data_IF_291486830262
#
_entry.id   IF_291486830262
#
_cell.length_a   1.000
_cell.length_b   1.000
_cell.length_c   1.000
_cell.angle_alpha   90.00
_cell.angle_beta   90.00
_cell.angle_gamma   90.00
#
_symmetry.space_group_name_H-M   'P 1'
#
loop_
_entity.id
_entity.type
_entity.pdbx_description
1 polymer ?
#
# COMPACT_ATOMS: atom_id res chain seq x y z
N UNK A 1 -14.86 89.98 -42.38
CA UNK A 1 -15.04 88.64 -43.82
C UNK A 1 -14.24 87.55 -43.40
N UNK A 2 -13.68 87.79 -42.37
CA UNK A 2 -12.50 86.08 -41.84
C UNK A 2 -12.97 85.54 -40.95
N UNK A 3 -14.44 85.76 -40.03
CA UNK A 3 -15.11 84.88 -39.20
C UNK A 3 -15.64 83.41 -39.70
N UNK A 4 -16.04 83.30 -41.30
CA UNK A 4 -16.71 82.21 -42.03
C UNK A 4 -15.85 81.55 -42.11
N UNK A 5 -14.38 81.73 -42.44
CA UNK A 5 -13.09 81.03 -42.95
C UNK A 5 -13.01 80.17 -41.74
N UNK A 6 -13.19 80.46 -40.36
CA UNK A 6 -12.23 79.97 -39.33
C UNK A 6 -13.37 78.77 -38.90
N UNK A 7 -14.43 78.64 -39.34
CA UNK A 7 -15.33 77.63 -38.75
C UNK A 7 -15.75 76.96 -39.39
N UNK A 8 -15.61 77.14 -41.37
CA UNK A 8 -15.50 75.60 -41.97
C UNK A 8 -14.19 75.04 -42.08
N UNK A 9 -13.07 75.63 -41.22
CA UNK A 9 -11.78 75.21 -41.38
C UNK A 9 -12.08 74.04 -40.15
N UNK A 10 -12.95 74.42 -38.69
CA UNK A 10 -12.68 73.50 -37.61
C UNK A 10 -13.61 72.77 -37.85
N UNK A 11 -14.71 72.71 -38.27
CA UNK A 11 -15.92 71.99 -38.73
C UNK A 11 -14.74 70.89 -40.01
N UNK A 12 -14.13 71.09 -40.74
CA UNK A 12 -12.92 70.16 -41.12
C UNK A 12 -12.19 69.30 -40.57
N UNK A 13 -11.81 69.80 -39.60
CA UNK A 13 -10.59 69.12 -38.38
C UNK A 13 -11.61 68.15 -37.32
N UNK A 14 -12.80 68.81 -37.01
CA UNK A 14 -13.63 68.17 -36.00
C UNK A 14 -13.89 66.62 -37.18
N UNK A 15 -14.45 66.80 -38.53
CA UNK A 15 -14.84 65.68 -39.08
C UNK A 15 -13.68 64.78 -39.87
N UNK A 16 -12.58 65.36 -39.71
CA UNK A 16 -11.07 64.57 -39.73
C UNK A 16 -10.68 63.63 -38.44
N UNK A 17 -11.30 64.33 -37.69
CA UNK A 17 -10.82 63.63 -36.51
C UNK A 17 -11.67 62.38 -35.97
N UNK A 18 -12.86 62.74 -35.92
CA UNK A 18 -13.92 61.88 -35.93
C UNK A 18 -14.06 60.38 -36.89
N UNK A 19 -13.64 60.63 -38.06
CA UNK A 19 -12.75 59.38 -39.32
C UNK A 19 -11.56 58.80 -38.49
N UNK A 20 -10.90 59.73 -38.18
CA UNK A 20 -9.46 58.63 -37.84
C UNK A 20 -9.70 57.94 -36.61
N UNK A 21 -11.02 58.65 -35.55
CA UNK A 21 -11.11 58.03 -34.05
C UNK A 21 -11.59 56.81 -34.72
N UNK A 22 -12.73 56.92 -35.58
CA UNK A 22 -13.56 55.36 -35.83
C UNK A 22 -12.61 54.56 -36.73
N UNK A 23 -12.07 54.85 -36.80
CA UNK A 23 -10.92 53.91 -38.28
C UNK A 23 -9.87 52.85 -37.22
N UNK A 24 -9.13 54.12 -36.09
CA UNK A 24 -9.10 53.09 -35.23
C UNK A 24 -9.70 52.42 -34.31
N UNK A 25 -10.49 52.93 -33.94
CA UNK A 25 -11.30 51.61 -33.25
C UNK A 25 -12.02 50.75 -33.78
N UNK A 26 -12.02 50.87 -35.20
CA UNK A 26 -12.22 49.61 -35.94
C UNK A 26 -11.05 48.90 -36.18
N UNK A 27 -10.06 49.20 -35.89
CA UNK A 27 -8.74 48.22 -36.09
C UNK A 27 -8.64 47.65 -35.33
N UNK A 28 -8.49 48.70 -33.61
CA UNK A 28 -8.33 47.81 -32.39
C UNK A 28 -9.42 46.79 -32.13
N UNK A 29 -10.32 46.97 -32.58
CA UNK A 29 -11.61 45.94 -32.35
C UNK A 29 -11.09 44.52 -33.14
N UNK A 30 -10.45 45.27 -34.06
CA UNK A 30 -10.56 43.95 -35.07
C UNK A 30 -9.06 42.99 -34.69
N UNK A 31 -8.08 43.88 -34.65
CA UNK A 31 -7.10 43.04 -34.07
C UNK A 31 -6.81 42.56 -32.18
N UNK A 32 -8.17 43.14 -31.25
CA UNK A 32 -8.74 42.19 -30.49
C UNK A 32 -9.00 40.73 -30.55
N UNK A 33 -9.96 40.93 -31.75
CA UNK A 33 -10.75 39.82 -32.23
C UNK A 33 -9.50 38.67 -32.29
N UNK A 34 -9.05 39.28 -33.34
CA UNK A 34 -8.00 38.40 -34.10
C UNK A 34 -7.36 37.53 -32.86
N UNK A 35 -6.79 38.29 -32.00
CA UNK A 35 -5.69 37.95 -30.63
C UNK A 35 -6.46 37.05 -29.99
N UNK A 36 -7.94 37.61 -29.71
CA UNK A 36 -8.79 36.50 -28.78
C UNK A 36 -8.92 35.01 -29.16
N UNK A 37 -8.97 35.11 -30.66
CA UNK A 37 -9.25 33.69 -31.33
C UNK A 37 -8.01 33.12 -31.38
N UNK A 38 -6.84 33.71 -31.58
CA UNK A 38 -5.05 33.45 -31.22
C UNK A 38 -5.35 33.02 -29.73
N UNK A 39 -5.76 33.16 -28.68
CA UNK A 39 -5.74 33.01 -27.90
C UNK A 39 -6.44 31.29 -26.66
N UNK A 40 -7.01 31.19 -27.73
CA UNK A 40 -8.27 30.73 -27.29
C UNK A 40 -7.51 29.13 -27.58
N UNK A 41 -7.45 29.13 -29.56
CA UNK A 41 -6.83 28.16 -29.86
C UNK A 41 -5.50 27.37 -29.23
N UNK A 42 -4.02 28.93 -29.26
CA UNK A 42 -3.22 28.63 -28.73
C UNK A 42 -3.71 27.77 -26.94
N UNK A 43 -4.35 28.03 -26.26
CA UNK A 43 -5.29 27.30 -25.34
C UNK A 43 -5.88 26.26 -24.61
N UNK A 44 -6.33 25.89 -25.76
CA UNK A 44 -6.97 24.75 -25.88
C UNK A 44 -5.70 23.35 -25.75
N UNK A 45 -4.74 23.87 -27.15
CA UNK A 45 -3.66 23.01 -27.16
C UNK A 45 -2.77 22.73 -25.81
N UNK A 46 -2.86 23.83 -25.38
CA UNK A 46 -2.01 24.04 -23.85
C UNK A 46 -2.88 22.98 -22.58
N UNK A 47 -4.43 22.94 -22.52
CA UNK A 47 -5.11 22.29 -22.07
C UNK A 47 -5.27 20.98 -22.49
N UNK A 48 -5.30 20.38 -23.74
CA UNK A 48 -5.09 18.90 -24.23
C UNK A 48 -3.97 18.69 -23.68
N UNK A 49 -2.78 19.32 -23.82
CA UNK A 49 -1.46 18.68 -23.37
C UNK A 49 -1.23 18.52 -21.61
N UNK A 50 -1.91 19.24 -20.96
CA UNK A 50 -2.38 19.07 -19.14
C UNK A 50 -3.05 18.18 -19.01
N UNK A 51 -4.32 17.66 -19.62
CA UNK A 51 -5.28 16.94 -19.60
C UNK A 51 -4.75 15.04 -20.24
N UNK A 52 -3.93 15.43 -21.29
CA UNK A 52 -2.87 13.85 -21.54
C UNK A 52 -1.79 13.83 -20.39
N UNK A 53 -1.20 15.34 -20.03
CA UNK A 53 -0.91 14.86 -18.49
C UNK A 53 -1.24 13.94 -17.30
N UNK A 54 -2.00 14.81 -17.04
CA UNK A 54 -2.56 14.37 -15.68
C UNK A 54 -3.53 12.82 -16.33
N UNK A 55 -3.79 12.84 -17.14
CA UNK A 55 -4.21 10.95 -18.06
C UNK A 55 -3.09 10.28 -17.92
N UNK A 56 -1.96 10.32 -18.17
CA UNK A 56 -1.03 9.33 -17.85
C UNK A 56 -0.22 9.52 -16.17
N UNK A 57 -0.49 10.06 -15.70
CA UNK A 57 0.07 10.31 -14.32
C UNK A 57 -1.11 9.57 -13.43
N UNK A 58 -2.39 9.52 -13.79
CA UNK A 58 -3.23 8.64 -13.64
C UNK A 58 -3.48 7.49 -13.61
N UNK A 59 -2.84 6.97 -14.98
CA UNK A 59 -2.77 5.20 -15.56
C UNK A 59 -1.66 4.85 -14.78
N UNK A 60 -0.08 5.99 -14.05
CA UNK A 60 1.04 5.09 -14.35
C UNK A 60 0.21 4.80 -12.07
N UNK A 61 -0.37 6.17 -11.91
CA UNK A 61 -0.63 5.87 -10.44
C UNK A 61 -1.51 4.96 -10.39
N UNK A 62 -2.67 4.20 -11.02
CA UNK A 62 -3.28 3.22 -11.00
C UNK A 62 -2.55 1.74 -10.99
N UNK A 63 -1.65 1.98 -11.66
CA UNK A 63 -0.30 0.92 -12.36
C UNK A 63 0.82 0.50 -11.43
N UNK A 64 0.74 1.66 -10.42
CA UNK A 64 1.49 1.60 -9.30
C UNK A 64 0.68 0.66 -7.61
N UNK A 65 -0.20 1.69 -7.80
CA UNK A 65 -1.36 0.60 -6.93
C UNK A 65 -1.54 -0.51 -6.87
N UNK A 66 -1.88 -1.06 -7.75
CA UNK A 66 -2.32 -2.50 -7.99
C UNK A 66 -0.66 -3.56 -7.98
N UNK A 67 0.28 -3.04 -8.12
CA UNK A 67 1.57 -3.75 -7.07
C UNK A 67 1.77 -3.48 -5.86
N UNK A 68 1.32 -2.80 -5.44
CA UNK A 68 1.79 -2.46 -3.77
C UNK A 68 1.03 -2.69 -2.52
N UNK A 69 -0.61 -2.91 -3.62
CA UNK A 69 -1.25 -3.94 -2.66
C UNK A 69 -1.13 -5.37 -2.81
N UNK A 70 -1.22 -5.67 -4.26
CA UNK A 70 -1.21 -7.14 -4.09
C UNK A 70 0.17 -7.47 -3.09
N UNK A 71 1.09 -7.06 -3.39
CA UNK A 71 2.99 -8.05 -2.61
C UNK A 71 2.22 -7.62 -0.93
N UNK A 72 1.88 -6.78 -0.25
CA UNK A 72 1.39 -6.48 0.67
C UNK A 72 0.14 -7.02 1.51
N UNK A 73 -0.71 -7.79 0.57
CA UNK A 73 -1.37 -8.37 0.96
C UNK A 73 -1.01 -9.89 0.57
N UNK A 74 0.10 -10.10 0.31
CA UNK A 74 0.42 -11.45 0.01
C UNK A 74 1.39 -12.02 1.90
N UNK A 75 2.04 -10.59 1.91
CA UNK A 75 3.13 -11.23 3.12
C UNK A 75 2.23 -10.67 4.54
N UNK A 76 1.26 -9.99 4.20
CA UNK A 76 0.05 -9.98 5.68
C UNK A 76 -0.68 -11.42 5.80
N UNK A 77 -0.73 -11.91 4.85
CA UNK A 77 -1.58 -13.27 4.77
C UNK A 77 -0.77 -14.61 5.25
N UNK A 78 0.78 -14.39 4.50
CA UNK A 78 1.17 -15.39 5.03
C UNK A 78 2.09 -15.13 6.77
N UNK A 79 1.71 -14.24 7.35
CA UNK A 79 2.24 -14.11 8.50
C UNK A 79 1.08 -14.80 9.61
N UNK A 80 -0.41 -14.61 8.76
CA UNK A 80 -1.65 -14.87 9.75
C UNK A 80 -1.52 -16.32 9.80
N UNK A 81 -1.02 -17.19 8.25
CA UNK A 81 -0.84 -18.34 8.36
C UNK A 81 0.19 -18.90 9.14
N UNK A 82 1.37 -18.64 9.12
CA UNK A 82 2.26 -19.20 10.17
C UNK A 82 2.07 -18.84 11.40
N UNK A 83 1.21 -17.84 12.10
CA UNK A 83 0.80 -17.29 13.50
C UNK A 83 0.01 -18.51 13.83
N UNK A 84 -0.87 -19.01 12.83
CA UNK A 84 -1.98 -20.23 12.91
C UNK A 84 -1.74 -21.51 13.26
N UNK A 85 -0.22 -21.34 12.51
CA UNK A 85 0.25 -23.16 12.33
C UNK A 85 0.94 -23.36 13.61
N UNK A 86 1.66 -22.03 14.30
CA UNK A 86 2.61 -22.59 15.53
C UNK A 86 1.27 -22.35 16.66
N UNK A 87 0.71 -21.79 16.49
CA UNK A 87 -0.68 -21.72 17.36
C UNK A 87 -1.89 -23.00 17.77
N UNK A 88 -1.77 -23.43 16.41
CA UNK A 88 -1.92 -24.73 16.63
C UNK A 88 -0.98 -26.15 16.85
N UNK A 89 0.46 -25.62 16.62
CA UNK A 89 1.28 -26.82 17.07
C UNK A 89 1.48 -26.64 18.33
N UNK A 90 1.18 -25.59 19.03
CA UNK A 90 1.36 -25.25 20.60
C UNK A 90 0.23 -25.99 21.08
N UNK A 91 -0.53 -25.60 20.69
CA UNK A 91 -1.90 -26.45 21.50
C UNK A 91 -1.91 -28.43 21.56
N UNK A 92 -1.46 -28.20 20.07
CA UNK A 92 -0.93 -29.80 19.99
C UNK A 92 -0.02 -30.57 21.36
N UNK A 93 1.24 -29.71 21.41
CA UNK A 93 2.12 -30.15 22.50
C UNK A 93 1.50 -29.91 23.75
N UNK A 94 0.50 -28.84 24.20
CA UNK A 94 0.25 -28.51 24.90
C UNK A 94 -0.64 -30.04 25.47
N UNK A 95 -1.76 -30.27 24.78
CA UNK A 95 -2.33 -31.34 24.81
C UNK A 95 -1.53 -32.66 25.40
N UNK A 96 -0.73 -32.85 24.26
CA UNK A 96 0.15 -33.73 24.59
C UNK A 96 1.11 -33.84 25.84
N UNK A 97 1.50 -32.78 26.42
CA UNK A 97 1.92 -32.58 28.00
C UNK A 97 0.69 -32.99 28.92
N UNK A 98 -0.54 -32.10 28.77
CA UNK A 98 -1.43 -32.79 29.90
C UNK A 98 -1.85 -34.00 29.76
N UNK A 99 -2.32 -34.64 28.69
CA UNK A 99 -2.27 -36.31 28.66
C UNK A 99 -1.10 -36.94 29.30
N UNK A 100 0.02 -36.62 29.25
CA UNK A 100 1.39 -37.02 29.72
C UNK A 100 1.54 -37.11 31.23
N UNK A 101 1.06 -35.71 31.65
CA UNK A 101 0.65 -35.38 33.04
C UNK A 101 -0.27 -36.62 33.83
N UNK A 102 -1.24 -36.32 33.52
CA UNK A 102 -2.55 -37.22 33.56
C UNK A 102 -2.23 -39.00 33.81
N UNK A 103 -1.04 -39.28 33.11
CA UNK A 103 -0.46 -40.51 32.78
C UNK A 103 -1.56 -41.32 31.91
N UNK A 104 -2.10 -40.59 30.88
CA UNK A 104 -3.03 -41.62 29.98
C UNK A 104 -2.65 -42.42 29.31
N UNK A 105 -2.68 -43.49 29.10
CA UNK A 105 -3.03 -44.74 28.51
C UNK A 105 -2.81 -44.68 27.39
N UNK A 106 -1.34 -45.32 26.98
CA UNK A 106 -1.05 -44.86 25.45
C UNK A 106 -1.84 -45.78 24.49
N UNK A 107 -2.71 -46.81 25.20
CA UNK A 107 -3.54 -47.44 24.38
C UNK A 107 -4.76 -46.67 24.12
N UNK A 108 -5.12 -45.55 24.85
CA UNK A 108 -6.07 -44.80 24.02
C UNK A 108 -6.06 -44.27 22.70
N UNK A 109 -6.91 -44.34 21.86
CA UNK A 109 -6.05 -43.53 20.40
C UNK A 109 -6.72 -42.26 19.90
N UNK A 110 -6.93 -41.53 20.69
CA UNK A 110 -6.98 -40.25 21.07
C UNK A 110 -5.06 -39.72 21.30
N UNK A 111 -5.14 -40.69 22.21
CA UNK A 111 -3.35 -40.80 22.89
C UNK A 111 -2.32 -40.73 21.54
N UNK A 112 -2.90 -41.95 20.80
CA UNK A 112 -2.06 -42.26 19.22
C UNK A 112 -1.94 -41.21 18.90
N UNK A 113 -2.84 -40.85 18.56
CA UNK A 113 -3.18 -39.76 17.10
C UNK A 113 -2.33 -38.30 18.01
N UNK A 114 -2.70 -37.71 19.05
CA UNK A 114 -1.93 -36.64 19.37
C UNK A 114 -0.18 -36.79 19.52
N UNK A 115 -0.04 -38.54 19.34
CA UNK A 115 1.55 -39.14 19.71
C UNK A 115 1.80 -39.18 18.67
N UNK A 116 1.37 -39.00 17.53
CA UNK A 116 1.60 -39.42 16.04
C UNK A 116 1.78 -37.78 14.82
N UNK A 117 1.02 -37.47 15.42
CA UNK A 117 1.12 -35.73 14.27
C UNK A 117 2.31 -35.19 15.23
N UNK A 118 2.69 -35.45 16.46
CA UNK A 118 3.97 -34.31 17.40
C UNK A 118 4.59 -35.40 17.23
N UNK A 119 4.74 -36.56 16.69
CA UNK A 119 6.03 -37.26 17.06
C UNK A 119 7.44 -37.14 16.40
N UNK A 120 6.86 -36.10 14.92
CA UNK A 120 8.25 -35.26 13.80
C UNK A 120 8.50 -34.18 14.44
N UNK A 121 7.94 -33.40 15.58
CA UNK A 121 7.84 -32.38 16.08
C UNK A 121 8.99 -32.29 17.39
N UNK A 122 8.52 -33.49 17.96
CA UNK A 122 9.32 -34.10 19.08
C UNK A 122 10.59 -35.09 18.96
N UNK A 123 10.19 -35.95 18.49
CA UNK A 123 11.50 -36.64 18.05
C UNK A 123 12.90 -36.59 17.69
N UNK A 124 13.13 -35.01 16.82
CA UNK A 124 14.26 -33.76 17.18
C UNK A 124 15.20 -33.73 18.28
N UNK A 125 14.13 -34.09 19.14
CA UNK A 125 14.77 -33.67 20.84
C UNK A 125 14.68 -34.51 21.75
N UNK A 126 14.24 -35.57 21.24
CA UNK A 126 14.28 -37.14 21.43
C UNK A 126 15.45 -37.86 21.55
N UNK A 127 16.13 -37.64 22.60
CA UNK A 127 17.69 -38.03 22.46
C UNK A 127 19.05 -37.41 23.42
N UNK A 128 18.21 -35.87 23.19
CA UNK A 128 19.22 -34.56 23.57
C UNK A 128 19.02 -34.60 25.30
N UNK A 129 18.03 -34.66 25.57
CA UNK A 129 17.78 -35.09 27.16
C UNK A 129 16.81 -36.23 27.59
N UNK A 130 18.05 -37.13 28.38
CA UNK A 130 17.09 -38.34 28.93
C UNK A 130 16.43 -38.25 30.11
N UNK A 131 15.31 -38.89 29.26
CA UNK A 131 13.81 -38.74 30.59
C UNK A 131 13.73 -39.83 30.79
N UNK A 132 13.82 -39.84 32.33
CA UNK A 132 13.87 -41.21 32.99
C UNK A 132 12.30 -41.84 33.25
N UNK A 133 11.72 -42.28 32.39
CA UNK A 133 10.30 -42.86 32.41
C UNK A 133 10.78 -44.07 33.91
N UNK A 134 9.62 -43.96 34.74
CA UNK A 134 10.14 -45.11 35.69
C UNK A 134 8.16 -44.71 36.28
N UNK A 135 7.26 -45.99 36.07
CA UNK A 135 6.27 -45.99 36.74
C UNK A 135 5.30 -45.44 36.37
N UNK A 136 4.81 -45.03 34.77
CA UNK A 136 3.69 -44.38 34.42
C UNK A 136 4.00 -42.79 34.05
N UNK A 137 5.08 -42.43 35.01
CA UNK A 137 5.07 -40.88 34.81
C UNK A 137 6.08 -40.53 34.03
N UNK A 138 6.14 -40.37 33.05
CA UNK A 138 7.01 -39.59 32.40
C UNK A 138 7.74 -38.31 32.41
N UNK A 139 8.58 -38.03 33.45
CA UNK A 139 8.73 -36.67 33.59
C UNK A 139 8.83 -35.70 32.14
N UNK A 140 7.99 -34.70 31.67
CA UNK A 140 7.84 -34.23 30.27
C UNK A 140 8.68 -33.32 30.03
N UNK A 141 9.86 -33.10 30.51
CA UNK A 141 10.80 -32.45 30.37
C UNK A 141 11.50 -32.05 29.18
N UNK A 142 11.27 -33.11 28.44
CA UNK A 142 10.91 -32.91 26.75
C UNK A 142 10.56 -32.03 26.23
N UNK A 143 8.90 -32.79 26.87
CA UNK A 143 7.69 -31.66 25.89
C UNK A 143 7.53 -29.76 26.42
N UNK A 144 7.99 -29.69 28.01
CA UNK A 144 8.45 -28.15 28.60
C UNK A 144 9.62 -27.59 27.30
N UNK A 145 10.72 -28.61 27.26
CA UNK A 145 11.30 -27.80 26.44
C UNK A 145 11.27 -27.94 24.95
N UNK A 146 10.40 -28.37 24.56
CA UNK A 146 9.48 -28.45 22.83
C UNK A 146 9.16 -27.49 23.18
N UNK A 147 8.12 -26.40 23.84
CA UNK A 147 7.54 -25.53 23.97
C UNK A 147 7.85 -24.47 24.20
N UNK A 148 9.34 -24.46 25.04
CA UNK A 148 9.84 -23.43 24.99
C UNK A 148 11.24 -22.82 23.70
N UNK A 149 11.20 -23.78 23.14
CA UNK A 149 11.90 -23.68 21.80
C UNK A 149 10.97 -23.47 20.38
N UNK A 150 9.94 -24.40 20.78
CA UNK A 150 8.89 -23.52 19.58
C UNK A 150 8.40 -21.74 20.21
N UNK A 151 8.60 -21.65 21.15
CA UNK A 151 7.93 -20.37 21.97
C UNK A 151 9.29 -19.76 21.28
N UNK A 152 10.52 -19.48 21.44
CA UNK A 152 11.58 -18.77 20.48
C UNK A 152 11.37 -18.75 19.53
N UNK A 153 11.30 -19.81 18.63
CA UNK A 153 10.95 -19.65 17.26
C UNK A 153 9.63 -18.96 16.68
N UNK A 154 8.73 -19.23 17.71
CA UNK A 154 7.86 -18.31 16.79
C UNK A 154 8.37 -16.77 16.82
N UNK A 155 8.82 -16.27 18.21
CA UNK A 155 9.09 -14.69 18.64
C UNK A 155 10.11 -14.39 17.90
N UNK A 156 11.12 -15.16 17.81
CA UNK A 156 11.79 -15.00 16.27
C UNK A 156 11.38 -14.36 14.85
N UNK A 157 10.86 -15.58 14.32
CA UNK A 157 9.82 -15.70 13.17
C UNK A 157 8.86 -14.49 13.08
N UNK A 158 7.89 -13.60 14.14
CA UNK A 158 7.44 -12.94 14.47
C UNK A 158 8.37 -11.82 14.42
N UNK A 159 9.30 -11.51 15.48
CA UNK A 159 9.94 -10.19 14.95
C UNK A 159 10.62 -10.28 13.94
N UNK A 160 10.89 -11.55 12.89
CA UNK A 160 11.70 -10.94 11.50
C UNK A 160 10.45 -11.01 10.39
N UNK A 161 9.48 -10.99 10.54
CA UNK A 161 8.35 -10.91 9.66
C UNK A 161 8.13 -8.92 10.29
N UNK A 162 7.94 -9.13 11.59
CA UNK A 162 7.77 -7.24 11.82
C UNK A 162 9.16 -6.83 11.15
N UNK A 163 10.47 -6.78 11.64
CA UNK A 163 11.21 -6.62 10.75
C UNK A 163 11.43 -6.20 8.82
N UNK A 164 10.94 -7.29 8.31
CA UNK A 164 10.21 -7.04 7.03
C UNK A 164 9.93 -6.00 6.65
N UNK A 165 8.44 -6.02 7.43
CA UNK A 165 7.41 -4.63 7.20
C UNK A 165 7.38 -3.53 7.75
N UNK A 166 8.36 -3.51 8.67
CA UNK A 166 9.08 -2.22 9.34
C UNK A 166 10.29 -1.20 8.76
N UNK A 167 10.92 -2.34 7.94
CA UNK A 167 11.93 -1.49 6.73
C UNK A 167 11.11 -0.78 5.98
N UNK A 168 9.83 -0.81 5.58
CA UNK A 168 8.70 0.29 5.26
C UNK A 168 8.94 1.68 5.13
N UNK A 169 9.11 2.13 6.53
CA UNK A 169 9.15 3.26 7.34
C UNK A 169 10.17 3.58 7.46
N UNK A 170 11.25 3.60 7.03
CA UNK A 170 12.60 4.69 7.50
C UNK A 170 11.91 5.47 5.78
N UNK A 171 11.30 7.06 5.84
CA UNK A 171 11.38 7.88 4.81
C UNK A 171 11.50 8.79 6.01
#
# INVERSE_FOLDING_TARGET
MEDRTVADDEARRLAQHGATASAVDRDVNADIAERAERGTAAEAVKLDGVASDMRSHAIDEVAGTGRDLDRSRFFARASQVIDYLFSLLYGLLAIRLVLSLIGARTSNGFVQFIDAVTNPFYGLFHGIVSSPSSGGHTLAVPIIIALIVYALLHAAINGFLRMLVHRKTAV
#
